data_IF_803959694322
#
_entry.id   IF_803959694322
#
_cell.length_a   1.000
_cell.length_b   1.000
_cell.length_c   1.000
_cell.angle_alpha   90.00
_cell.angle_beta   90.00
_cell.angle_gamma   90.00
#
_symmetry.space_group_name_H-M   'P 1'
#
loop_
_entity.id
_entity.type
_entity.pdbx_description
1 polymer ?
#
# COMPACT_ATOMS: atom_id res chain seq x y z
N UNK A 1 -33.80 43.07 18.52
CA UNK A 1 -33.22 42.32 19.86
C UNK A 1 -31.77 42.35 18.55
N UNK A 2 -30.76 42.21 20.29
CA UNK A 2 -29.39 42.74 19.27
C UNK A 2 -28.15 41.77 19.47
N UNK A 3 -26.79 41.95 18.96
CA UNK A 3 -25.93 41.51 19.73
C UNK A 3 -25.20 39.62 18.53
N UNK A 4 -24.22 40.08 18.04
CA UNK A 4 -22.95 41.10 18.32
C UNK A 4 -21.74 40.38 17.35
N UNK A 5 -21.06 41.04 16.77
CA UNK A 5 -19.91 40.71 15.54
C UNK A 5 -18.76 40.57 16.77
N UNK A 6 -17.80 39.32 16.41
CA UNK A 6 -16.62 39.35 17.40
C UNK A 6 -15.52 38.93 16.23
N UNK A 7 -14.34 39.34 15.69
CA UNK A 7 -13.43 39.12 14.84
C UNK A 7 -12.66 38.84 16.07
N UNK A 8 -11.60 37.69 15.99
CA UNK A 8 -9.85 38.16 16.19
C UNK A 8 -9.52 37.60 15.03
N UNK A 9 -7.96 38.49 14.72
CA UNK A 9 -7.52 39.74 15.75
C UNK A 9 -6.00 40.02 15.44
N UNK A 10 -5.65 41.31 15.24
CA UNK A 10 -4.62 41.97 14.75
C UNK A 10 -2.90 41.87 15.88
N UNK A 11 -2.46 41.11 15.52
CA UNK A 11 -1.29 41.02 16.32
C UNK A 11 -0.44 41.87 15.97
N UNK A 12 -0.04 43.06 17.04
CA UNK A 12 0.71 43.78 17.39
C UNK A 12 2.12 43.56 17.84
N UNK A 13 2.90 43.26 17.08
CA UNK A 13 4.35 43.27 17.64
C UNK A 13 5.16 44.56 17.84
N UNK A 14 5.09 45.11 19.34
CA UNK A 14 5.62 46.21 19.85
C UNK A 14 7.16 45.52 19.90
N UNK A 15 8.14 45.80 19.67
CA UNK A 15 9.92 45.65 20.07
C UNK A 15 10.22 46.53 21.15
N UNK A 16 11.15 45.18 21.64
CA UNK A 16 11.58 45.52 23.09
C UNK A 16 11.88 44.64 24.39
N UNK A 17 13.28 43.77 23.64
CA UNK A 17 13.65 42.84 25.23
C UNK A 17 12.87 42.08 25.25
N UNK A 18 13.76 40.68 25.33
CA UNK A 18 13.76 39.52 26.41
C UNK A 18 12.85 37.93 24.87
N UNK A 19 13.98 37.56 24.26
CA UNK A 19 13.56 36.15 24.24
C UNK A 19 12.39 35.55 23.84
N UNK A 20 11.87 35.72 22.73
CA UNK A 20 10.50 35.20 22.49
C UNK A 20 10.84 33.43 22.39
N UNK A 21 10.30 32.98 22.87
CA UNK A 21 10.11 31.28 23.25
C UNK A 21 9.36 30.58 21.57
N UNK A 22 10.19 29.80 21.11
CA UNK A 22 10.23 29.33 19.75
C UNK A 22 8.68 28.23 19.96
N UNK A 23 8.04 28.81 19.08
CA UNK A 23 6.75 28.25 18.82
C UNK A 23 6.48 26.66 17.96
N UNK A 24 5.74 26.34 18.61
CA UNK A 24 6.21 24.50 18.04
C UNK A 24 5.80 25.08 15.96
N UNK A 25 6.79 24.57 15.25
CA UNK A 25 6.01 24.91 13.61
C UNK A 25 5.03 23.55 13.72
N UNK A 26 4.14 24.27 13.17
CA UNK A 26 3.09 22.99 12.82
C UNK A 26 3.40 22.84 11.32
N UNK A 27 3.86 21.60 11.64
CA UNK A 27 3.83 20.34 10.23
C UNK A 27 2.88 20.42 9.50
N UNK A 28 2.57 21.04 8.15
CA UNK A 28 1.63 20.85 7.31
C UNK A 28 1.46 18.81 7.55
N UNK A 29 0.16 18.96 7.86
CA UNK A 29 -0.38 17.19 7.60
C UNK A 29 -1.10 17.28 6.20
N UNK A 30 -0.23 17.25 5.49
CA UNK A 30 -1.10 17.07 4.26
C UNK A 30 -0.91 15.53 3.76
N UNK A 31 -1.87 14.98 4.53
CA UNK A 31 -2.23 13.43 4.51
C UNK A 31 -3.50 13.39 4.02
N UNK A 32 -4.04 13.27 2.98
CA UNK A 32 -5.09 12.70 2.43
C UNK A 32 -5.38 11.06 3.52
N UNK A 33 -5.92 11.35 4.42
CA UNK A 33 -5.72 10.29 5.12
C UNK A 33 -7.28 9.61 4.65
N UNK A 34 -7.39 8.29 4.09
CA UNK A 34 -8.61 7.73 3.84
C UNK A 34 -9.31 7.97 4.72
N UNK A 35 -10.63 8.03 4.90
CA UNK A 35 -11.16 8.56 5.59
C UNK A 35 -11.46 6.58 7.22
N UNK A 36 -11.49 7.63 8.10
CA UNK A 36 -11.43 6.42 8.85
C UNK A 36 -12.52 5.38 9.21
N UNK A 37 -12.37 4.04 8.48
CA UNK A 37 -13.11 3.44 8.67
C UNK A 37 -12.81 2.75 9.53
N UNK A 38 -12.89 2.77 10.98
CA UNK A 38 -12.48 2.17 12.25
C UNK A 38 -11.56 0.60 11.64
N UNK A 39 -10.73 0.44 11.84
CA UNK A 39 -10.00 -0.28 11.14
C UNK A 39 -10.25 -1.86 11.73
N UNK A 40 -11.19 -2.33 10.84
CA UNK A 40 -11.74 -3.67 10.94
C UNK A 40 -10.68 -4.91 10.89
N UNK A 41 -9.56 -4.51 10.08
CA UNK A 41 -8.35 -5.51 9.67
C UNK A 41 -7.37 -5.01 9.69
N UNK A 42 -6.07 -5.49 9.95
CA UNK A 42 -4.71 -5.09 9.18
C UNK A 42 -4.64 -6.10 8.62
N UNK A 43 -3.90 -5.84 7.32
CA UNK A 43 -3.24 -6.72 6.53
C UNK A 43 -1.63 -6.52 6.37
N UNK A 44 -0.49 -7.85 5.99
CA UNK A 44 0.66 -7.28 5.71
C UNK A 44 1.02 -8.05 5.13
N UNK A 45 1.48 -7.90 3.98
CA UNK A 45 2.58 -8.83 3.46
C UNK A 45 3.71 -8.79 3.59
N UNK A 46 4.46 -10.37 3.49
CA UNK A 46 5.76 -10.38 3.81
C UNK A 46 6.04 -11.35 2.21
N UNK A 47 7.44 -10.00 1.49
CA UNK A 47 7.26 -11.13 0.35
C UNK A 47 8.99 -11.88 0.40
N UNK A 48 8.48 -12.97 -0.01
CA UNK A 48 9.79 -14.27 0.41
C UNK A 48 10.88 -14.58 -0.95
N UNK A 49 9.86 -13.98 -2.16
CA UNK A 49 11.25 -14.62 -3.25
C UNK A 49 10.52 -13.08 -4.20
N UNK A 50 11.01 -12.16 -3.95
CA UNK A 50 11.53 -10.90 -5.23
C UNK A 50 12.72 -10.98 -6.17
N UNK A 51 12.49 -11.47 -7.80
CA UNK A 51 13.57 -11.02 -8.78
C UNK A 51 12.97 -10.74 -10.15
N UNK A 52 13.63 -9.95 -10.59
CA UNK A 52 13.87 -9.98 -11.99
C UNK A 52 14.73 -10.42 -12.84
N UNK A 53 14.68 -11.33 -14.02
CA UNK A 53 15.58 -11.45 -14.95
C UNK A 53 15.56 -11.15 -16.45
N UNK A 54 16.40 -10.10 -16.67
CA UNK A 54 16.93 -8.95 -17.51
C UNK A 54 17.02 -9.17 -18.54
N UNK A 55 18.21 -10.48 -18.69
CA UNK A 55 19.60 -10.35 -19.68
C UNK A 55 19.26 -12.07 -19.90
N UNK A 56 19.82 -12.53 -21.67
CA UNK A 56 19.73 -11.50 -22.45
C UNK A 56 18.77 -11.35 -23.42
N UNK A 57 17.95 -12.30 -23.09
CA UNK A 57 16.73 -11.76 -24.02
C UNK A 57 15.35 -11.85 -22.36
N UNK A 58 15.08 -10.64 -22.33
CA UNK A 58 13.77 -10.51 -21.22
C UNK A 58 12.43 -11.06 -21.76
N UNK A 59 12.29 -12.07 -21.60
CA UNK A 59 10.55 -12.57 -21.66
C UNK A 59 9.69 -11.21 -21.24
N UNK A 60 8.61 -11.38 -21.81
CA UNK A 60 7.60 -10.69 -21.74
C UNK A 60 7.28 -10.44 -20.04
N UNK A 61 6.96 -11.52 -19.02
CA UNK A 61 7.40 -11.59 -17.67
C UNK A 61 8.67 -12.10 -16.89
N UNK A 62 9.50 -10.89 -16.65
CA UNK A 62 10.37 -11.31 -16.08
C UNK A 62 10.58 -11.72 -14.94
N UNK A 63 9.38 -11.10 -14.31
CA UNK A 63 9.01 -10.82 -12.68
C UNK A 63 8.48 -12.13 -11.65
N UNK A 64 9.68 -12.71 -11.06
CA UNK A 64 8.75 -13.30 -9.73
C UNK A 64 8.74 -12.77 -9.14
N UNK A 65 7.40 -13.44 -8.29
CA UNK A 65 7.20 -12.89 -6.84
C UNK A 65 6.92 -13.66 -6.36
N UNK A 66 6.84 -13.90 -4.90
CA UNK A 66 6.32 -14.91 -4.24
C UNK A 66 6.21 -14.17 -2.68
N UNK A 67 5.37 -14.54 -1.78
CA UNK A 67 4.85 -14.19 -0.44
C UNK A 67 4.40 -14.50 0.16
N UNK A 68 3.87 -14.50 1.51
CA UNK A 68 2.65 -14.87 2.07
C UNK A 68 1.57 -13.29 2.95
N UNK A 69 0.68 -13.60 2.55
CA UNK A 69 0.20 -12.49 3.40
C UNK A 69 -0.53 -13.00 4.62
N UNK A 70 -0.39 -11.83 5.80
CA UNK A 70 -0.85 -12.20 7.07
C UNK A 70 -2.06 -11.22 6.94
N UNK A 71 -3.57 -11.55 7.60
CA UNK A 71 -4.58 -10.82 8.28
C UNK A 71 -4.58 -10.60 9.40
N UNK A 72 -5.39 -9.78 10.28
CA UNK A 72 -5.62 -9.84 11.67
C UNK A 72 -7.04 -8.87 11.97
N UNK A 73 -7.69 -9.77 12.57
CA UNK A 73 -9.21 -9.46 12.16
C UNK A 73 -9.24 -8.57 13.30
N UNK A 74 -9.54 -7.30 13.31
CA UNK A 74 -9.42 -6.51 14.79
C UNK A 74 -11.00 -5.94 14.75
N UNK A 75 -12.14 -6.15 14.11
CA UNK A 75 -13.13 -6.09 14.51
C UNK A 75 -13.99 -7.02 15.20
N UNK A 76 -15.26 -6.60 15.21
CA UNK A 76 -16.02 -7.73 16.26
C UNK A 76 -17.13 -8.94 15.41
N UNK A 77 -16.38 -8.54 14.13
CA UNK A 77 -17.44 -9.76 13.02
C UNK A 77 -16.68 -10.64 12.31
N UNK A 78 -16.72 -11.70 11.87
CA UNK A 78 -15.40 -12.37 10.99
C UNK A 78 -15.29 -12.12 9.76
N UNK A 79 -14.38 -12.22 8.63
CA UNK A 79 -13.82 -11.75 8.03
C UNK A 79 -13.44 -12.80 7.06
N UNK A 80 -14.37 -13.25 6.04
CA UNK A 80 -13.81 -13.68 5.11
C UNK A 80 -14.96 -14.83 4.77
N UNK A 81 -15.05 -16.23 3.69
CA UNK A 81 -13.51 -16.57 3.36
C UNK A 81 -13.36 -15.16 1.85
N UNK A 82 -11.73 -15.40 2.08
CA UNK A 82 -10.57 -13.74 1.18
C UNK A 82 -9.95 -14.66 0.24
N UNK A 83 -10.49 -13.95 -1.17
CA UNK A 83 -9.93 -14.57 -1.88
C UNK A 83 -8.49 -13.61 -3.40
N UNK A 84 -7.66 -13.95 -2.81
CA UNK A 84 -6.60 -13.11 -3.75
C UNK A 84 -6.47 -13.49 -5.40
N UNK A 85 -6.63 -12.61 -6.37
CA UNK A 85 -6.43 -13.43 -7.12
C UNK A 85 -5.67 -11.96 -8.34
N UNK A 86 -5.71 -10.89 -7.88
CA UNK A 86 -4.77 -9.85 -8.33
C UNK A 86 -4.18 -9.18 -7.51
N UNK A 87 -2.68 -8.78 -8.09
CA UNK A 87 -1.87 -7.77 -7.37
C UNK A 87 -1.51 -6.50 -8.22
N UNK A 88 -0.36 -5.13 -8.20
CA UNK A 88 -0.08 -4.20 -8.42
C UNK A 88 1.32 -4.29 -7.81
N UNK A 89 1.85 -3.71 -8.88
CA UNK A 89 3.62 -3.11 -8.40
C UNK A 89 3.30 -1.54 -8.11
N UNK A 90 3.51 -1.10 -7.09
CA UNK A 90 3.57 0.41 -6.80
C UNK A 90 4.59 1.33 -6.97
N UNK A 91 4.97 1.98 -6.76
CA UNK A 91 6.30 3.37 -7.00
C UNK A 91 5.71 3.51 -5.51
N UNK A 92 7.27 3.60 -4.48
CA UNK A 92 7.09 3.92 -3.22
C UNK A 92 6.60 5.79 -3.24
N UNK A 93 7.37 6.17 -4.11
CA UNK A 93 6.88 7.32 -4.15
C UNK A 93 6.35 7.74 -5.00
N UNK A 94 5.09 8.57 -4.82
CA UNK A 94 3.82 8.93 -5.70
C UNK A 94 2.73 8.05 -5.34
N UNK A 95 3.01 6.20 -5.23
CA UNK A 95 1.78 5.46 -5.16
C UNK A 95 0.81 5.14 -6.66
N UNK A 96 1.98 5.68 -7.63
CA UNK A 96 1.35 5.28 -8.75
C UNK A 96 1.74 3.97 -9.40
N UNK A 97 0.69 2.93 -9.56
CA UNK A 97 0.86 2.06 -10.15
C UNK A 97 1.55 1.83 -11.34
N UNK A 98 2.76 0.82 -11.25
CA UNK A 98 3.84 0.37 -12.55
C UNK A 98 3.27 -0.74 -13.08
N UNK A 99 2.72 -1.50 -12.80
CA UNK A 99 2.23 -3.09 -12.79
C UNK A 99 1.28 -3.43 -12.24
N UNK A 100 0.47 -4.50 -13.16
CA UNK A 100 -1.02 -4.91 -12.45
C UNK A 100 -0.05 -6.79 -12.98
N UNK A 101 -0.57 -7.68 -11.83
CA UNK A 101 -0.16 -8.94 -11.70
C UNK A 101 -1.08 -9.71 -11.51
N UNK A 102 -1.38 -10.94 -12.41
CA UNK A 102 -2.54 -12.17 -11.33
C UNK A 102 -1.45 -12.49 -10.88
N UNK A 103 -2.40 -13.72 -8.98
CA UNK A 103 -1.89 -14.32 -8.52
C UNK A 103 -2.27 -15.85 -8.94
N UNK A 104 -1.84 -16.38 -8.41
CA UNK A 104 -2.27 -18.35 -8.42
C UNK A 104 -3.82 -18.20 -7.38
N UNK A 105 -5.11 -18.38 -8.11
CA UNK A 105 -5.98 -18.36 -6.88
C UNK A 105 -5.71 -18.71 -5.81
N UNK A 106 -5.70 -17.63 -4.35
CA UNK A 106 -6.06 -18.55 -2.95
C UNK A 106 -6.61 -18.45 -2.66
N UNK A 107 -7.60 -18.84 -1.57
CA UNK A 107 -8.27 -18.53 -0.17
C UNK A 107 -7.58 -18.48 0.77
N UNK A 108 -8.01 -17.50 1.67
CA UNK A 108 -8.17 -17.42 3.59
C UNK A 108 -9.22 -17.86 3.92
N UNK A 109 -9.11 -18.59 4.72
CA UNK A 109 -10.41 -19.33 5.21
C UNK A 109 -11.17 -17.98 6.47
N UNK A 110 -12.03 -17.65 6.83
CA UNK A 110 -12.74 -17.12 7.61
C UNK A 110 -11.86 -16.89 8.60
N UNK A 111 -11.77 -15.47 8.87
CA UNK A 111 -10.67 -15.29 9.73
C UNK A 111 -11.63 -14.74 11.10
N UNK A 112 -11.70 -15.29 12.48
CA UNK A 112 -12.91 -14.54 13.44
C UNK A 112 -12.22 -13.65 14.22
N UNK A 113 -13.01 -12.89 14.52
CA UNK A 113 -12.39 -11.21 15.80
C UNK A 113 -11.64 -11.92 17.08
N UNK A 114 -10.18 -11.36 16.43
CA UNK A 114 -9.18 -11.01 17.60
C UNK A 114 -8.09 -12.52 17.45
N UNK A 115 -8.61 -13.19 16.11
CA UNK A 115 -7.65 -13.98 15.59
C UNK A 115 -6.96 -13.42 13.80
N UNK A 116 -5.67 -13.86 13.19
CA UNK A 116 -4.93 -14.01 12.70
C UNK A 116 -5.06 -15.26 11.57
N UNK A 117 -5.22 -15.19 9.90
CA UNK A 117 -4.96 -15.93 9.24
C UNK A 117 -3.76 -15.61 8.32
N UNK A 118 -2.92 -16.54 7.81
CA UNK A 118 -1.75 -16.45 6.71
C UNK A 118 -2.41 -17.56 5.76
N UNK A 119 -1.77 -17.15 4.51
CA UNK A 119 -1.68 -17.94 2.95
C UNK A 119 -0.95 -16.93 2.05
N UNK A 120 -0.18 -18.36 1.92
CA UNK A 120 1.16 -17.69 0.85
C UNK A 120 0.17 -17.89 -0.56
N UNK A 121 1.18 -16.80 -0.89
CA UNK A 121 0.21 -16.51 -2.73
C UNK A 121 2.00 -16.62 -3.59
N UNK A 122 1.43 -16.62 -5.14
CA UNK A 122 2.79 -16.87 -5.96
C UNK A 122 2.16 -15.67 -7.31
N UNK A 123 2.79 -15.01 -8.28
CA UNK A 123 2.70 -14.64 -9.02
C UNK A 123 2.20 -15.51 -9.96
N UNK A 124 1.09 -15.44 -10.95
CA UNK A 124 1.22 -16.47 -11.94
C UNK A 124 2.24 -15.68 -13.16
N UNK A 125 2.65 -17.05 -13.41
CA UNK A 125 3.48 -16.78 -15.32
C UNK A 125 2.71 -16.29 -16.49
N UNK A 126 3.66 -14.81 -16.58
CA UNK A 126 2.96 -14.12 -17.62
C UNK A 126 1.74 -13.32 -17.66
N UNK A 127 1.58 -12.75 -16.16
CA UNK A 127 0.77 -12.50 -16.01
C UNK A 127 0.93 -10.99 -15.76
N UNK A 128 2.21 -10.55 -15.91
CA UNK A 128 3.01 -9.14 -15.78
C UNK A 128 2.14 -8.29 -16.93
N UNK A 129 1.59 -7.30 -16.55
CA UNK A 129 0.60 -6.49 -17.52
C UNK A 129 1.57 -4.84 -17.33
N UNK A 130 1.28 -4.07 -17.74
CA UNK A 130 1.88 -2.49 -18.18
C UNK A 130 1.27 -2.04 -19.14
N UNK A 131 2.14 -0.75 -19.66
CA UNK A 131 1.70 0.18 -20.69
C UNK A 131 2.04 -0.50 -22.00
N UNK A 132 1.25 -0.72 -22.80
CA UNK A 132 1.19 -1.63 -24.22
C UNK A 132 2.64 -1.86 -24.87
N UNK A 133 3.08 -2.44 -25.14
CA UNK A 133 4.34 -2.74 -25.38
C UNK A 133 5.43 -2.64 -24.94
N UNK A 134 6.01 -1.85 -23.51
CA UNK A 134 7.09 -2.23 -22.85
C UNK A 134 6.98 -3.81 -21.65
N UNK A 135 8.61 -4.38 -22.08
CA UNK A 135 8.87 -5.19 -21.23
C UNK A 135 8.71 -5.15 -20.10
N UNK A 136 8.84 -6.07 -18.99
CA UNK A 136 8.65 -6.27 -17.79
C UNK A 136 10.32 -5.67 -17.27
N UNK A 137 10.89 -5.44 -17.52
CA UNK A 137 11.89 -4.90 -17.26
C UNK A 137 12.22 -3.10 -17.54
N UNK A 138 11.33 -2.66 -18.33
CA UNK A 138 11.08 -1.52 -18.27
C UNK A 138 10.30 -0.62 -17.73
N UNK A 139 9.09 -1.68 -17.64
CA UNK A 139 7.71 -1.44 -16.70
C UNK A 139 8.37 -1.41 -15.00
N UNK A 140 9.00 -2.46 -14.61
CA UNK A 140 9.37 -1.80 -13.31
C UNK A 140 11.32 -2.27 -13.27
N UNK A 141 11.53 -1.04 -13.46
CA UNK A 141 13.48 -1.00 -13.78
C UNK A 141 14.10 -1.50 -12.55
N UNK A 142 15.42 -2.29 -12.43
CA UNK A 142 16.32 -3.27 -11.58
C UNK A 142 16.23 -1.45 -10.63
N UNK A 143 16.80 -1.76 -9.53
CA UNK A 143 17.05 -1.13 -8.31
C UNK A 143 15.81 -0.08 -7.65
N UNK A 144 14.95 -0.50 -8.59
CA UNK A 144 13.64 0.69 -8.66
C UNK A 144 12.90 0.27 -7.10
N UNK A 145 12.58 1.76 -6.14
CA UNK A 145 11.94 1.40 -4.71
C UNK A 145 10.57 1.61 -5.48
N UNK A 146 9.76 -0.08 -4.38
CA UNK A 146 8.80 -0.62 -5.55
C UNK A 146 8.11 -0.71 -3.70
N UNK A 147 6.71 -0.88 -3.93
CA UNK A 147 5.95 -2.05 -2.68
C UNK A 147 4.98 -2.63 -3.79
N UNK A 148 4.42 -3.87 -2.95
CA UNK A 148 3.80 -5.00 -3.45
C UNK A 148 1.71 -4.77 -3.27
N UNK A 149 1.06 -4.40 -3.80
CA UNK A 149 -0.03 -4.14 -3.20
C UNK A 149 -0.86 -5.46 -3.80
N UNK A 150 -1.97 -6.24 -2.87
CA UNK A 150 -2.69 -7.56 -3.21
C UNK A 150 -4.20 -6.82 -3.13
N UNK A 151 -5.06 -6.58 -3.79
CA UNK A 151 -6.49 -6.76 -3.94
C UNK A 151 -7.10 -7.86 -3.02
N UNK A 152 -7.43 -7.38 -1.93
CA UNK A 152 -8.25 -8.70 -1.65
C UNK A 152 -10.16 -8.60 -1.75
N UNK A 153 -10.24 -9.79 -2.00
CA UNK A 153 -11.82 -9.85 -2.16
C UNK A 153 -12.32 -10.46 -1.22
N UNK A 154 -13.63 -10.09 -0.18
CA UNK A 154 -14.13 -11.11 0.33
C UNK A 154 -15.37 -10.44 1.26
N UNK A 155 -16.27 -11.34 1.95
CA UNK A 155 -17.33 -10.78 2.59
C UNK A 155 -16.43 -9.97 3.90
N UNK A 156 -17.60 -9.00 4.23
CA UNK A 156 -17.19 -8.14 5.63
C UNK A 156 -15.88 -7.39 5.50
N UNK A 157 -14.93 -6.94 3.98
CA UNK A 157 -13.98 -6.75 3.58
C UNK A 157 -15.06 -4.81 2.88
N UNK A 158 -13.98 -3.96 3.35
CA UNK A 158 -14.68 -3.23 2.43
C UNK A 158 -14.31 -2.80 0.47
N UNK A 159 -14.72 -2.20 0.11
CA UNK A 159 -14.88 -1.77 -1.17
C UNK A 159 -13.10 -1.55 -1.80
N UNK A 160 -12.52 -2.04 -2.42
CA UNK A 160 -11.07 -1.87 -2.93
C UNK A 160 -10.31 -2.15 -1.51
N UNK A 161 -10.59 -3.01 -0.98
CA UNK A 161 -9.42 -3.69 0.46
C UNK A 161 -8.41 -4.02 -0.59
N UNK A 162 -7.00 -3.77 0.32
CA UNK A 162 -6.27 -3.77 -0.06
C UNK A 162 -4.64 -4.08 0.74
N UNK A 163 -4.21 -4.82 0.77
CA UNK A 163 -3.11 -5.14 1.69
C UNK A 163 -1.66 -4.72 1.02
N UNK A 164 -0.83 -4.25 1.53
CA UNK A 164 0.66 -3.57 0.99
C UNK A 164 1.61 -4.33 1.68
N UNK A 165 3.07 -4.76 0.91
CA UNK A 165 4.01 -4.60 1.59
C UNK A 165 5.12 -3.70 2.21
N UNK A 166 6.11 -3.96 3.26
CA UNK A 166 6.86 -2.87 2.75
C UNK A 166 7.12 -2.32 1.98
N UNK A 167 7.93 -0.75 1.78
CA UNK A 167 9.09 -0.19 0.99
C UNK A 167 10.09 -1.16 0.99
N UNK A 168 10.33 -1.80 -0.72
CA UNK A 168 11.76 -2.83 -0.77
C UNK A 168 12.40 -2.23 -2.24
N UNK A 169 13.29 -3.14 -2.94
CA UNK A 169 14.01 -2.53 -3.92
C UNK A 169 13.98 -3.52 -4.92
N UNK A 170 13.56 -3.33 -6.05
CA UNK A 170 13.48 -4.52 -7.26
C UNK A 170 14.82 -4.88 -7.33
N UNK A 171 15.34 -6.75 -6.68
CA UNK A 171 16.18 -6.93 -7.27
C UNK A 171 16.39 -7.66 -8.95
N UNK A 172 17.17 -7.54 -9.23
CA UNK A 172 17.68 -8.20 -10.51
C UNK A 172 19.39 -9.44 -10.57
N UNK A 173 18.97 -10.20 -11.30
CA UNK A 173 19.73 -11.28 -11.81
C UNK A 173 20.39 -10.44 -13.06
N UNK A 174 21.72 -10.21 -12.75
CA UNK A 174 22.53 -9.75 -14.50
C UNK A 174 23.04 -10.72 -15.13
#
# INVERSE_FOLDING_TARGET
MPSRSVLPGVALCLAGLLGCSSAPTTAATDASAPADVTALFTAMIAVTTLGQNCMPVVAADPLSLRGSITLTNTGTVPIGPITLSAGLVTRVLGGDTMATFAVTPVTLAAVAPGQSGTVDFAKAAGSLTGDAGVSGCEIVPCDSPIRIALRLTGSHLPEGARAFSEPMTMPCTH
#
